data_IF_824754564096
#
_entry.id   IF_824754564096
#
_cell.length_a   1.000
_cell.length_b   1.000
_cell.length_c   1.000
_cell.angle_alpha   90.00
_cell.angle_beta   90.00
_cell.angle_gamma   90.00
#
_symmetry.space_group_name_H-M   'P 1'
#
loop_
_entity.id
_entity.type
_entity.pdbx_description
1 polymer ?
#
# COMPACT_ATOMS: atom_id res chain seq x y z
N UNK A 1 -14.37 -6.26 -6.01
CA UNK A 1 -15.78 -6.91 -5.43
C UNK A 1 -16.78 -5.99 -6.50
N UNK A 2 -17.79 -6.94 -6.30
CA UNK A 2 -19.26 -6.57 -7.11
C UNK A 2 -20.64 -6.38 -6.05
N UNK A 3 -20.96 -5.11 -5.92
CA UNK A 3 -21.73 -4.73 -5.04
C UNK A 3 -22.98 -4.10 -5.83
N UNK A 4 -24.56 -4.68 -5.49
CA UNK A 4 -24.97 -4.21 -6.33
C UNK A 4 -26.42 -3.80 -5.34
N UNK A 5 -27.17 -2.68 -5.56
CA UNK A 5 -28.06 -1.84 -4.77
C UNK A 5 -29.40 -1.70 -5.43
N UNK A 6 -30.64 -2.35 -4.77
CA UNK A 6 -31.58 -2.60 -5.55
C UNK A 6 -32.33 -1.49 -4.81
N UNK A 7 -33.12 -0.09 -5.01
CA UNK A 7 -33.89 0.65 -4.48
C UNK A 7 -35.14 0.90 -4.99
N UNK A 8 -36.13 0.54 -4.49
CA UNK A 8 -37.28 0.97 -4.88
C UNK A 8 -37.60 2.40 -4.71
N UNK A 9 -37.48 3.11 -5.72
CA UNK A 9 -38.26 4.87 -5.53
C UNK A 9 -39.48 4.95 -5.22
N UNK A 10 -39.83 5.30 -4.08
CA UNK A 10 -41.45 5.29 -3.51
C UNK A 10 -41.97 6.59 -4.34
N UNK A 11 -41.45 7.36 -5.20
CA UNK A 11 -42.50 7.96 -6.52
C UNK A 11 -43.43 7.54 -6.97
N UNK A 12 -44.19 6.81 -6.84
CA UNK A 12 -45.36 6.01 -6.81
C UNK A 12 -45.65 5.44 -8.56
N UNK A 13 -44.28 5.54 -9.12
CA UNK A 13 -43.80 4.90 -10.73
C UNK A 13 -43.22 3.26 -10.43
N UNK A 14 -43.04 3.12 -9.20
CA UNK A 14 -42.59 1.14 -9.16
C UNK A 14 -41.18 0.93 -10.16
N UNK A 15 -40.66 2.36 -10.16
CA UNK A 15 -39.17 2.43 -10.65
C UNK A 15 -38.53 1.71 -9.49
N UNK A 16 -38.06 0.21 -10.08
CA UNK A 16 -36.71 -0.03 -8.97
C UNK A 16 -35.55 0.65 -10.04
N UNK A 17 -34.61 1.53 -9.35
CA UNK A 17 -33.32 1.73 -9.53
C UNK A 17 -31.92 0.97 -9.00
N UNK A 18 -31.65 0.25 -9.98
CA UNK A 18 -30.09 -0.81 -9.77
C UNK A 18 -29.16 0.01 -9.58
N UNK A 19 -28.26 0.25 -8.86
CA UNK A 19 -27.14 1.02 -8.63
C UNK A 19 -25.77 -0.19 -8.55
N UNK A 20 -24.97 0.01 -9.08
CA UNK A 20 -24.08 -1.19 -8.96
C UNK A 20 -22.80 -0.32 -8.98
N UNK A 21 -21.83 -0.79 -7.42
CA UNK A 21 -20.92 -0.63 -7.00
C UNK A 21 -19.18 -1.50 -7.39
N UNK A 22 -18.54 -1.24 -8.27
CA UNK A 22 -17.51 -1.73 -8.79
C UNK A 22 -15.95 -1.46 -8.23
N UNK A 23 -15.45 -2.56 -6.99
CA UNK A 23 -14.20 -2.63 -6.74
C UNK A 23 -13.00 -3.38 -7.32
N UNK A 24 -13.21 -2.06 -8.53
CA UNK A 24 -12.61 -2.61 -9.88
C UNK A 24 -11.70 -0.99 -10.16
N UNK A 25 -11.90 -0.39 -9.29
CA UNK A 25 -10.99 1.15 -10.17
C UNK A 25 -9.84 0.77 -10.12
N UNK A 26 -9.09 1.66 -11.16
CA UNK A 26 -7.49 1.12 -11.50
C UNK A 26 -6.52 2.18 -10.79
N UNK A 27 -7.79 3.10 -9.87
CA UNK A 27 -6.44 3.85 -9.34
C UNK A 27 -5.11 3.42 -8.70
N UNK A 28 -5.39 2.52 -8.12
CA UNK A 28 -3.87 1.88 -6.98
C UNK A 28 -3.14 0.37 -7.89
N UNK A 29 -3.41 0.24 -9.28
CA UNK A 29 -3.06 -0.66 -10.39
C UNK A 29 -1.28 -0.71 -10.21
N UNK A 30 -1.09 -1.77 -9.86
CA UNK A 30 0.57 -1.83 -9.69
C UNK A 30 1.47 -1.03 -8.83
N UNK A 31 0.78 -0.39 -7.87
CA UNK A 31 1.20 0.00 -6.65
C UNK A 31 1.03 -1.16 -5.94
N UNK A 32 0.66 -2.18 -5.79
CA UNK A 32 1.30 -3.57 -5.01
C UNK A 32 2.65 -4.23 -5.54
N UNK A 33 2.84 -3.65 -6.43
CA UNK A 33 4.28 -4.38 -7.29
C UNK A 33 5.16 -3.31 -6.76
N UNK A 34 6.37 -4.00 -5.94
CA UNK A 34 7.23 -3.25 -5.14
C UNK A 34 8.06 -2.00 -6.26
N UNK A 35 8.55 -2.51 -7.15
CA UNK A 35 9.19 -1.55 -8.09
C UNK A 35 8.42 -0.59 -9.19
N UNK A 36 7.37 -1.17 -9.24
CA UNK A 36 6.44 -0.10 -9.75
C UNK A 36 6.35 1.34 -8.71
N UNK A 37 5.56 0.89 -7.25
CA UNK A 37 5.88 1.77 -6.31
C UNK A 37 6.83 2.62 -6.49
N UNK A 38 8.15 1.96 -6.26
CA UNK A 38 9.29 3.38 -6.51
C UNK A 38 9.53 4.15 -7.70
N UNK A 39 9.04 3.26 -9.06
CA UNK A 39 8.65 4.32 -10.06
C UNK A 39 7.92 5.14 -9.57
N UNK A 40 6.83 4.86 -9.19
CA UNK A 40 5.60 6.12 -8.68
C UNK A 40 6.17 7.27 -7.85
N UNK A 41 6.94 6.77 -7.01
CA UNK A 41 7.30 7.83 -6.07
C UNK A 41 8.12 8.82 -6.72
N UNK A 42 8.95 8.54 -7.51
CA UNK A 42 10.07 8.69 -8.21
C UNK A 42 9.44 9.97 -9.49
N UNK A 43 8.04 9.25 -10.28
CA UNK A 43 7.61 10.21 -11.32
C UNK A 43 6.87 10.85 -10.75
N UNK A 44 6.30 11.35 -9.34
CA UNK A 44 5.72 12.20 -8.94
C UNK A 44 6.48 12.74 -8.20
N UNK A 45 7.85 13.06 -7.78
CA UNK A 45 8.99 14.03 -7.63
C UNK A 45 8.85 13.79 -5.68
N UNK A 46 8.52 12.53 -5.32
CA UNK A 46 8.56 12.56 -3.74
C UNK A 46 9.69 12.22 -2.58
N UNK A 47 10.96 12.19 -3.52
CA UNK A 47 12.46 11.76 -3.39
C UNK A 47 12.77 12.55 -1.65
N UNK A 48 12.17 13.74 -1.90
CA UNK A 48 12.61 15.13 -0.92
C UNK A 48 11.80 14.72 0.53
N UNK A 49 10.68 14.40 -0.02
CA UNK A 49 9.08 13.99 1.34
C UNK A 49 9.69 12.70 2.37
N UNK A 50 10.63 12.13 1.65
CA UNK A 50 11.13 10.80 2.91
C UNK A 50 9.45 9.79 3.08
N UNK A 51 8.64 9.78 2.06
CA UNK A 51 7.77 8.70 2.24
C UNK A 51 7.97 7.31 2.32
N UNK A 52 8.56 7.10 1.64
CA UNK A 52 9.57 6.18 1.78
C UNK A 52 11.01 5.53 1.70
N UNK A 53 11.72 4.43 2.88
CA UNK A 53 12.95 4.62 2.98
C UNK A 53 13.94 4.10 1.60
N UNK A 54 14.85 4.90 1.93
CA UNK A 54 15.53 5.11 0.36
C UNK A 54 16.40 3.65 -0.38
N UNK A 55 15.22 3.90 -1.65
CA UNK A 55 15.22 2.15 -2.60
C UNK A 55 15.58 2.85 -3.89
N UNK A 56 16.54 1.36 -4.15
CA UNK A 56 17.48 1.08 -5.29
C UNK A 56 16.30 0.50 -6.85
N UNK A 57 16.53 0.34 -7.45
CA UNK A 57 15.83 -0.62 -8.38
C UNK A 57 17.09 -1.27 -9.33
N UNK A 58 17.08 -2.12 -9.28
CA UNK A 58 17.67 -3.68 -9.82
C UNK A 58 17.47 -4.39 -10.80
N UNK A 59 17.55 -4.38 -11.77
CA UNK A 59 16.80 -5.18 -13.11
C UNK A 59 17.77 -6.73 -13.05
N UNK A 60 17.07 -7.55 -13.66
CA UNK A 60 17.18 -9.04 -13.84
C UNK A 60 18.96 -9.36 -14.84
N UNK A 61 18.79 -8.54 -15.80
CA UNK A 61 20.11 -8.75 -16.45
C UNK A 61 21.28 -7.70 -16.19
N UNK A 62 21.46 -6.58 -15.25
CA UNK A 62 22.73 -5.95 -14.52
C UNK A 62 23.21 -6.42 -13.84
N UNK A 63 24.81 -6.38 -13.94
CA UNK A 63 25.46 -6.01 -12.70
C UNK A 63 25.67 -5.61 -11.71
N UNK A 64 24.92 -6.55 -10.26
CA UNK A 64 24.83 -5.74 -9.35
C UNK A 64 25.96 -4.88 -9.18
N UNK A 65 27.61 -4.94 -9.36
CA UNK A 65 28.54 -4.29 -8.96
C UNK A 65 28.52 -3.09 -9.34
N UNK A 66 27.97 -2.78 -10.67
CA UNK A 66 27.67 -1.71 -11.42
C UNK A 66 26.77 -0.83 -10.58
N UNK A 67 25.89 -1.34 -10.07
CA UNK A 67 25.28 -0.77 -9.46
C UNK A 67 24.72 -0.33 -8.24
N UNK A 68 25.15 -1.23 -7.63
CA UNK A 68 25.47 -1.20 -5.98
C UNK A 68 26.67 -0.64 -5.42
N UNK A 69 27.75 -0.62 -6.26
CA UNK A 69 28.95 -0.02 -5.42
C UNK A 69 29.66 -1.16 -4.59
N UNK A 70 30.94 -0.62 -3.84
CA UNK A 70 30.69 -1.28 -2.89
C UNK A 70 30.46 -1.27 -1.25
N UNK A 71 29.18 -0.63 -1.55
CA UNK A 71 28.37 -0.55 -0.65
C UNK A 71 27.05 -0.25 -0.75
N UNK A 72 25.97 -1.18 -0.31
CA UNK A 72 24.60 -1.52 -0.42
C UNK A 72 23.83 -0.30 -0.40
N UNK A 73 23.64 0.63 0.51
CA UNK A 73 23.12 2.00 0.44
C UNK A 73 23.86 2.94 0.37
N UNK A 74 23.84 4.30 -0.56
CA UNK A 74 24.53 5.33 -0.69
C UNK A 74 22.97 6.26 -0.07
N UNK A 75 22.62 5.37 0.82
CA UNK A 75 21.47 6.36 1.64
C UNK A 75 22.02 7.17 2.46
N UNK A 76 21.12 8.91 2.17
CA UNK A 76 21.38 9.53 3.17
C UNK A 76 20.69 9.15 4.72
N UNK A 77 22.40 8.63 5.06
CA UNK A 77 22.06 8.41 6.97
C UNK A 77 22.25 9.63 7.34
N UNK A 78 21.95 10.33 8.76
CA UNK A 78 22.41 11.23 8.60
C UNK A 78 23.25 11.09 10.17
N UNK A 79 23.90 10.07 10.03
CA UNK A 79 25.29 9.99 11.11
C UNK A 79 25.83 8.87 10.39
N UNK A 80 27.08 8.94 10.55
CA UNK A 80 28.42 8.22 9.94
C UNK A 80 28.09 6.46 10.88
N UNK A 81 27.42 6.22 10.07
CA UNK A 81 26.92 4.58 10.32
C UNK A 81 28.23 3.85 9.90
N UNK A 82 29.11 2.98 10.42
CA UNK A 82 29.90 2.38 9.82
C UNK A 82 29.84 1.42 8.84
N UNK A 83 30.18 1.57 7.14
CA UNK A 83 29.61 1.16 6.34
C UNK A 83 28.99 -0.43 6.17
N UNK A 84 30.33 -0.84 6.94
CA UNK A 84 30.36 -2.37 7.12
C UNK A 84 28.99 -3.46 8.30
N UNK A 85 28.43 -2.04 8.90
CA UNK A 85 27.13 -2.36 9.37
C UNK A 85 25.68 -2.34 8.80
N UNK A 86 25.71 -1.66 8.08
CA UNK A 86 24.70 -0.89 6.95
C UNK A 86 23.94 -2.65 6.27
N UNK A 87 22.74 -2.55 6.80
CA UNK A 87 22.01 -3.55 6.69
C UNK A 87 20.94 -3.24 5.68
N UNK A 88 20.85 -3.74 4.37
CA UNK A 88 19.48 -3.23 3.71
C UNK A 88 18.63 -4.50 3.22
N UNK A 89 17.55 -4.34 2.81
CA UNK A 89 16.32 -5.17 2.49
C UNK A 89 16.35 -5.11 0.67
N UNK A 90 16.33 -6.26 0.50
CA UNK A 90 16.54 -6.90 -0.67
C UNK A 90 15.32 -7.52 -0.75
N UNK A 91 14.25 -6.80 -1.74
CA UNK A 91 12.99 -7.36 -2.14
C UNK A 91 12.66 -8.10 -3.58
N UNK A 92 12.52 -9.35 -3.64
CA UNK A 92 12.01 -9.82 -4.67
C UNK A 92 10.29 -8.84 -5.06
N UNK A 93 10.86 -8.38 -6.44
CA UNK A 93 9.46 -8.23 -7.08
C UNK A 93 8.28 -8.46 -7.10
N UNK A 94 7.68 -10.03 -6.67
CA UNK A 94 6.82 -10.46 -6.86
C UNK A 94 6.39 -10.89 -5.47
N UNK A 95 7.45 -10.59 -4.31
CA UNK A 95 7.17 -11.52 -2.89
C UNK A 95 6.15 -11.20 -2.31
N UNK A 96 5.39 -11.98 -1.53
CA UNK A 96 4.75 -11.54 -0.55
C UNK A 96 4.52 -12.28 0.56
N UNK A 97 3.45 -11.84 1.66
CA UNK A 97 3.47 -12.09 3.09
C UNK A 97 5.00 -12.38 3.25
N UNK A 98 5.90 -11.27 3.48
CA UNK A 98 6.98 -11.90 3.66
C UNK A 98 8.02 -12.92 3.23
N UNK A 99 7.86 -13.48 2.47
CA UNK A 99 8.56 -14.50 1.46
C UNK A 99 9.31 -13.54 0.39
N UNK A 100 10.35 -13.79 -0.15
CA UNK A 100 11.14 -13.09 -0.70
C UNK A 100 11.64 -12.00 -0.49
N UNK A 101 11.61 -11.20 0.81
CA UNK A 101 12.37 -10.29 1.73
C UNK A 101 13.77 -11.16 2.62
N UNK A 102 14.99 -10.48 1.99
CA UNK A 102 16.39 -11.00 2.24
C UNK A 102 17.08 -9.69 2.69
N UNK A 103 17.68 -9.67 3.97
CA UNK A 103 18.46 -8.80 4.89
C UNK A 103 20.12 -9.28 4.25
N UNK A 104 20.49 -8.14 3.62
CA UNK A 104 21.81 -8.09 2.87
C UNK A 104 22.99 -7.10 3.33
N UNK A 105 24.29 -7.48 3.52
CA UNK A 105 25.01 -6.72 3.74
C UNK A 105 26.22 -6.15 2.64
N UNK A 106 25.85 -6.91 1.47
CA UNK A 106 26.82 -6.43 0.24
C UNK A 106 26.53 -6.54 -0.42
N UNK A 107 27.02 -6.51 -1.73
CA UNK A 107 26.64 -6.75 -3.42
C UNK A 107 27.26 -7.97 -3.74
N UNK A 108 27.86 -9.29 -2.90
CA UNK A 108 28.10 -10.36 -3.25
C UNK A 108 26.73 -11.22 -2.81
N UNK A 109 26.24 -10.69 -1.41
CA UNK A 109 25.07 -11.49 -1.51
C UNK A 109 23.66 -10.87 -2.17
N UNK A 110 23.80 -9.95 -2.30
CA UNK A 110 22.56 -9.68 -3.91
C UNK A 110 22.76 -9.67 -4.53
N UNK A 111 24.47 -10.09 -5.56
CA UNK A 111 24.45 -11.14 -6.70
C UNK A 111 23.92 -12.68 -6.57
N UNK A 112 24.07 -13.01 -5.26
CA UNK A 112 24.11 -14.55 -5.62
C UNK A 112 22.60 -14.50 -5.26
N UNK A 113 21.73 -14.23 -4.43
CA UNK A 113 20.16 -14.20 -4.17
C UNK A 113 19.51 -13.85 -5.44
N UNK A 114 20.12 -13.35 -6.27
CA UNK A 114 19.52 -12.38 -7.87
C UNK A 114 19.73 -13.74 -8.84
N UNK A 115 21.00 -13.87 -8.71
CA UNK A 115 21.74 -15.21 -9.77
C UNK A 115 20.68 -16.18 -9.51
N UNK A 116 20.32 -16.84 -8.21
CA UNK A 116 19.95 -18.31 -7.77
C UNK A 116 18.16 -17.94 -8.25
N UNK A 117 17.56 -16.84 -8.42
CA UNK A 117 16.26 -16.90 -8.84
C UNK A 117 16.24 -16.46 -10.13
N UNK A 118 17.26 -16.16 -10.67
CA UNK A 118 17.55 -15.74 -12.39
C UNK A 118 17.29 -17.24 -12.62
N UNK A 119 18.25 -18.17 -12.22
CA UNK A 119 18.43 -20.02 -12.77
C UNK A 119 17.07 -20.56 -12.84
N UNK A 120 16.46 -20.12 -11.59
CA UNK A 120 15.14 -20.80 -11.17
C UNK A 120 14.15 -20.19 -12.30
N UNK A 121 13.83 -18.81 -12.25
CA UNK A 121 13.04 -18.32 -13.83
C UNK A 121 13.14 -18.45 -15.01
N UNK A 122 14.70 -18.74 -15.22
CA UNK A 122 14.54 -19.02 -17.13
C UNK A 122 15.08 -20.91 -17.29
N UNK A 123 14.89 -21.71 -15.55
CA UNK A 123 15.21 -22.78 -15.87
C UNK A 123 13.27 -23.38 -16.36
N UNK A 124 11.94 -22.47 -15.76
CA UNK A 124 10.85 -22.40 -15.92
C UNK A 124 10.27 -21.67 -17.20
N UNK A 125 10.10 -22.85 -18.30
CA UNK A 125 9.05 -22.96 -19.27
C UNK A 125 7.95 -21.64 -19.37
N UNK A 126 8.75 -20.39 -20.11
CA UNK A 126 7.69 -19.48 -20.46
C UNK A 126 6.95 -18.68 -19.03
N UNK A 127 7.78 -18.84 -18.07
CA UNK A 127 7.30 -17.78 -16.66
C UNK A 127 7.95 -16.06 -17.16
N UNK A 128 9.34 -16.01 -17.65
CA UNK A 128 9.27 -14.70 -18.24
C UNK A 128 8.52 -14.24 -18.93
N UNK A 129 7.78 -14.59 -20.19
CA UNK A 129 6.87 -14.81 -20.81
C UNK A 129 5.39 -14.34 -20.57
N UNK A 130 5.24 -15.12 -19.38
CA UNK A 130 3.71 -14.99 -18.62
C UNK A 130 3.93 -14.09 -18.01
N UNK A 131 4.83 -13.64 -17.36
CA UNK A 131 5.45 -11.94 -16.60
C UNK A 131 5.13 -11.00 -17.45
N UNK A 132 5.72 -10.95 -18.83
CA UNK A 132 5.40 -9.60 -19.41
C UNK A 132 4.31 -9.86 -20.05
N UNK A 133 3.74 -11.20 -20.35
CA UNK A 133 2.26 -10.99 -20.56
C UNK A 133 1.05 -10.17 -19.35
N UNK A 134 1.49 -10.38 -18.67
CA UNK A 134 0.98 -10.18 -17.21
C UNK A 134 0.96 -8.61 -16.98
N UNK A 135 1.97 -8.00 -17.06
CA UNK A 135 2.87 -6.73 -15.99
C UNK A 135 3.14 -5.95 -17.03
N UNK A 136 2.98 -6.41 -18.58
CA UNK A 136 3.85 -5.81 -19.39
C UNK A 136 5.73 -5.32 -19.55
N UNK A 137 6.14 -6.17 -18.48
CA UNK A 137 7.50 -5.68 -18.19
C UNK A 137 8.10 -6.81 -17.20
N UNK A 138 9.23 -7.34 -17.46
CA UNK A 138 9.81 -8.12 -16.39
C UNK A 138 10.26 -7.07 -14.92
N UNK A 139 9.90 -7.13 -13.97
CA UNK A 139 9.56 -6.10 -12.14
C UNK A 139 11.24 -6.51 -11.88
N UNK A 140 11.20 -5.42 -11.58
CA UNK A 140 12.62 -5.42 -11.08
C UNK A 140 12.57 -5.63 -9.45
N UNK A 141 13.96 -6.12 -8.54
CA UNK A 141 14.19 -6.00 -7.58
C UNK A 141 14.56 -5.18 -7.09
N UNK A 142 13.73 -4.52 -5.58
CA UNK A 142 13.93 -2.99 -5.10
C UNK A 142 14.91 -3.16 -3.66
N UNK A 143 15.85 -2.55 -3.94
CA UNK A 143 17.08 -2.39 -2.89
C UNK A 143 16.62 -1.56 -1.64
N UNK A 144 15.97 -1.87 -0.59
CA UNK A 144 15.75 -0.87 0.18
C UNK A 144 16.31 -0.20 1.56
N UNK A 145 16.69 0.38 1.83
CA UNK A 145 17.17 0.74 2.85
C UNK A 145 16.13 0.06 4.29
N UNK A 146 17.01 -0.35 5.61
CA UNK A 146 16.47 -1.18 6.50
C UNK A 146 16.38 0.20 7.46
N UNK A 147 14.78 0.54 7.61
CA UNK A 147 14.13 1.64 8.65
C UNK A 147 14.52 1.47 10.18
N UNK A 148 15.86 2.30 10.55
CA UNK A 148 16.50 1.93 11.58
C UNK A 148 16.91 3.73 12.43
N UNK A 149 16.80 3.71 13.73
CA UNK A 149 16.36 2.70 14.63
C UNK A 149 14.94 2.59 14.61
N UNK A 150 14.31 1.07 14.40
CA UNK A 150 12.69 1.06 14.29
C UNK A 150 12.06 1.11 15.90
N UNK A 151 10.72 1.62 16.31
CA UNK A 151 10.07 1.96 16.70
C UNK A 151 10.11 0.44 17.42
N UNK A 152 10.28 0.08 18.91
CA UNK A 152 9.79 -1.48 19.33
C UNK A 152 8.96 -1.11 20.15
N UNK A 153 7.87 -2.23 20.92
CA UNK A 153 6.88 -2.36 21.62
C UNK A 153 7.20 -3.54 22.32
N UNK A 154 6.18 -3.84 23.59
CA UNK A 154 6.29 -4.79 24.12
C UNK A 154 7.54 -6.01 24.36
N UNK A 155 8.38 -5.13 25.20
CA UNK A 155 9.77 -6.26 25.07
C UNK A 155 10.44 -6.15 24.00
N UNK A 156 10.54 -5.20 23.39
CA UNK A 156 11.49 -4.79 22.00
C UNK A 156 11.13 -6.04 20.67
N UNK A 157 10.06 -5.61 20.76
CA UNK A 157 9.52 -6.60 19.25
C UNK A 157 9.03 -5.16 18.43
N UNK A 158 9.61 -5.40 17.32
CA UNK A 158 9.58 -4.82 16.15
C UNK A 158 7.78 -4.58 15.67
N UNK A 159 7.01 -3.91 15.11
CA UNK A 159 5.96 -3.94 14.43
C UNK A 159 5.92 -2.96 13.39
N UNK A 160 4.71 -3.83 12.52
CA UNK A 160 4.33 -2.46 11.29
C UNK A 160 2.88 -2.02 11.87
N UNK A 161 2.42 -1.07 11.30
CA UNK A 161 0.92 -0.40 10.91
C UNK A 161 0.76 -0.97 9.88
N UNK A 162 -0.87 -1.46 9.18
CA UNK A 162 -1.64 -1.21 8.59
C UNK A 162 -2.60 -0.71 8.64
N UNK A 163 -2.84 0.26 7.63
CA UNK A 163 -3.81 1.22 7.40
C UNK A 163 -4.64 1.02 6.08
N UNK A 164 -5.61 1.27 6.32
CA UNK A 164 -6.86 1.21 4.66
C UNK A 164 -6.81 2.73 3.98
N UNK A 165 -6.62 2.78 3.24
CA UNK A 165 -7.20 4.08 1.82
C UNK A 165 -8.25 3.49 1.17
N UNK A 166 -9.20 4.31 0.54
CA UNK A 166 -10.11 3.60 -0.10
C UNK A 166 -10.51 5.15 -1.47
N UNK A 167 -10.23 4.49 -2.57
CA UNK A 167 -10.35 5.36 -3.49
C UNK A 167 -11.81 5.29 -4.14
N UNK A 168 -12.61 6.63 -4.23
CA UNK A 168 -13.74 6.33 -4.72
C UNK A 168 -13.67 7.43 -6.14
N UNK A 169 -14.10 6.23 -7.10
CA UNK A 169 -14.43 7.61 -8.56
C UNK A 169 -15.82 8.28 -8.34
N UNK A 170 -15.45 9.41 -8.95
CA UNK A 170 -16.44 10.20 -9.06
C UNK A 170 -16.92 10.02 -10.51
N UNK A 171 -18.21 10.06 -10.91
CA UNK A 171 -18.63 10.22 -12.09
C UNK A 171 -18.29 11.44 -13.43
N UNK A 172 -17.86 11.12 -13.57
CA UNK A 172 -17.16 11.85 -14.61
C UNK A 172 -17.91 12.41 -16.27
N UNK A 173 -19.13 11.65 -16.04
CA UNK A 173 -20.16 11.72 -17.26
C UNK A 173 -21.25 12.28 -16.91
N UNK A 174 -21.05 13.42 -16.57
CA UNK A 174 -22.18 14.35 -16.68
C UNK A 174 -22.09 15.25 -17.86
N UNK A 175 -22.28 15.28 -18.45
CA UNK A 175 -21.80 16.65 -19.81
C UNK A 175 -22.84 17.86 -19.49
N UNK A 176 -22.95 18.09 -18.71
CA UNK A 176 -24.10 19.05 -18.26
C UNK A 176 -23.42 19.28 -16.22
N UNK A 177 -22.57 19.89 -16.43
CA UNK A 177 -22.64 20.35 -14.31
C UNK A 177 -24.10 20.58 -13.96
N UNK A 178 -24.14 19.63 -12.79
CA UNK A 178 -25.60 20.41 -12.07
C UNK A 178 -25.33 22.03 -11.52
N UNK A 179 -26.43 21.96 -11.89
CA UNK A 179 -26.44 24.06 -11.99
C UNK A 179 -25.52 24.34 -10.62
N UNK A 180 -24.75 24.74 -10.99
CA UNK A 180 -23.79 25.15 -9.73
C UNK A 180 -22.78 24.48 -8.70
N UNK A 181 -22.32 23.15 -9.41
CA UNK A 181 -21.18 22.80 -8.63
C UNK A 181 -20.23 22.60 -9.11
N UNK A 182 -19.26 23.27 -8.58
CA UNK A 182 -17.59 23.34 -9.07
C UNK A 182 -16.98 22.00 -9.66
N UNK A 183 -16.11 21.89 -11.09
CA UNK A 183 -15.56 20.76 -10.79
C UNK A 183 -14.89 19.61 -10.04
N UNK A 184 -16.47 18.39 -10.37
CA UNK A 184 -15.67 17.63 -8.80
C UNK A 184 -14.52 17.07 -9.59
N UNK A 185 -13.57 16.63 -8.07
CA UNK A 185 -12.47 16.19 -8.52
C UNK A 185 -12.68 14.39 -8.84
N UNK A 186 -12.05 13.93 -10.00
CA UNK A 186 -12.44 12.76 -10.14
C UNK A 186 -12.13 11.92 -9.48
N UNK A 187 -11.75 11.68 -8.40
CA UNK A 187 -11.58 10.78 -7.72
C UNK A 187 -11.57 11.44 -6.00
N UNK A 188 -12.16 11.04 -4.95
CA UNK A 188 -12.39 11.41 -3.84
C UNK A 188 -11.42 10.26 -3.28
N UNK A 189 -10.44 10.63 -1.64
CA UNK A 189 -9.57 9.56 -0.99
C UNK A 189 -9.70 9.59 0.14
N UNK A 190 -9.97 8.15 0.93
CA UNK A 190 -10.37 8.26 1.91
C UNK A 190 -9.46 7.68 2.96
N UNK A 191 -9.22 8.14 4.34
CA UNK A 191 -7.88 7.02 5.22
C UNK A 191 -9.27 6.50 6.33
N UNK A 192 -9.21 5.31 6.71
CA UNK A 192 -10.12 4.33 7.69
C UNK A 192 -9.29 4.48 8.90
N UNK A 193 -9.64 5.52 10.11
CA UNK A 193 -8.78 5.86 11.37
C UNK A 193 -8.44 4.68 12.05
N UNK A 194 -8.90 3.60 11.75
CA UNK A 194 -8.72 2.34 13.20
C UNK A 194 -7.99 1.38 12.10
N UNK A 195 -6.15 2.12 12.89
CA UNK A 195 -5.30 1.35 12.19
C UNK A 195 -5.16 -0.02 13.46
N UNK A 196 -4.41 -1.09 12.22
CA UNK A 196 -3.56 -2.60 12.67
C UNK A 196 -2.42 -2.34 12.96
N UNK A 197 -1.86 -2.91 14.39
CA UNK A 197 -0.28 -3.14 14.45
C UNK A 197 -0.58 -4.65 14.12
N UNK A 198 0.60 -5.24 13.65
CA UNK A 198 0.82 -6.36 13.29
C UNK A 198 2.76 -6.58 14.06
N UNK A 199 3.15 -7.58 15.41
CA UNK A 199 3.57 -7.48 15.58
C UNK A 199 4.62 -8.42 16.00
N UNK A 200 6.12 -8.29 15.41
CA UNK A 200 7.03 -9.39 15.60
C UNK A 200 6.94 -10.52 16.20
N UNK A 201 7.11 -11.76 16.37
CA UNK A 201 6.86 -13.15 17.25
C UNK A 201 8.02 -13.21 18.25
N UNK A 202 9.04 -12.51 17.95
CA UNK A 202 10.75 -12.82 18.71
C UNK A 202 10.32 -11.09 19.03
N UNK A 203 11.51 -11.08 19.96
CA UNK A 203 11.84 -9.30 20.86
C UNK A 203 13.15 -9.61 19.65
N UNK A 204 13.92 -8.05 19.04
CA UNK A 204 14.93 -7.73 18.40
C UNK A 204 16.09 -7.59 19.72
N UNK A 205 17.44 -8.53 19.12
CA UNK A 205 18.51 -8.51 19.88
C UNK A 205 18.81 -7.12 20.79
N UNK A 206 19.69 -7.07 21.61
CA UNK A 206 20.21 -6.13 22.03
C UNK A 206 21.33 -5.35 21.60
N UNK A 207 22.18 -6.37 20.95
CA UNK A 207 23.29 -5.73 20.54
C UNK A 207 22.90 -6.29 18.74
N UNK A 208 24.07 -5.62 18.05
CA UNK A 208 24.28 -6.27 17.11
C UNK A 208 25.49 -7.63 16.74
N UNK A 209 25.95 -7.65 18.25
CA UNK A 209 27.27 -9.00 18.46
C UNK A 209 26.10 -9.90 19.10
N UNK A 210 24.97 -9.57 19.64
CA UNK A 210 24.32 -11.12 19.82
C UNK A 210 23.16 -11.47 18.43
N UNK A 211 23.51 -10.52 17.43
CA UNK A 211 23.09 -10.81 15.76
C UNK A 211 24.11 -11.34 14.66
N UNK A 212 24.99 -12.30 15.90
CA UNK A 212 25.86 -12.71 14.88
C UNK A 212 25.62 -13.81 13.93
N UNK A 213 25.20 -13.39 12.78
CA UNK A 213 24.59 -14.30 11.62
C UNK A 213 23.63 -13.76 10.56
N UNK A 214 22.66 -14.91 10.18
CA UNK A 214 21.81 -14.49 9.65
C UNK A 214 20.38 -13.46 10.36
N UNK A 215 19.69 -12.62 9.89
CA UNK A 215 18.93 -12.04 10.80
C UNK A 215 17.87 -12.98 11.01
N UNK A 216 17.12 -12.61 12.38
CA UNK A 216 15.86 -13.68 12.35
C UNK A 216 14.26 -13.13 12.16
N UNK A 217 14.98 -13.77 11.21
CA UNK A 217 12.87 -13.38 10.26
C UNK A 217 12.37 -13.29 11.61
N UNK A 218 12.08 -14.22 12.45
CA UNK A 218 10.65 -13.85 13.04
C UNK A 218 10.70 -12.98 14.51
N UNK A 219 11.89 -11.89 13.96
CA UNK A 219 12.46 -10.40 14.97
C UNK A 219 12.37 -9.19 14.01
N UNK A 220 12.29 -9.93 12.89
CA UNK A 220 12.62 -8.64 11.42
C UNK A 220 11.44 -8.83 11.15
N UNK A 221 10.66 -10.06 10.50
CA UNK A 221 9.33 -9.79 10.02
C UNK A 221 8.48 -9.78 10.89
N UNK A 222 7.12 -8.73 10.52
CA UNK A 222 6.29 -8.92 11.18
C UNK A 222 4.87 -9.32 10.62
N UNK A 223 5.06 -10.35 9.92
CA UNK A 223 4.14 -10.94 8.81
C UNK A 223 3.30 -11.80 9.95
N UNK A 224 2.44 -11.81 11.23
CA UNK A 224 2.28 -12.53 12.28
C UNK A 224 0.89 -12.62 12.17
N UNK A 225 0.31 -13.07 13.49
CA UNK A 225 -1.21 -13.34 13.58
C UNK A 225 -1.28 -12.77 14.91
N UNK A 226 -0.30 -12.30 15.59
CA UNK A 226 -0.35 -11.09 16.69
C UNK A 226 -0.89 -9.95 16.11
N UNK A 227 -1.88 -9.36 16.10
CA UNK A 227 -2.59 -8.49 14.88
C UNK A 227 -3.54 -7.70 16.50
N UNK A 228 -3.60 -6.44 16.49
CA UNK A 228 -4.12 -5.92 17.30
C UNK A 228 -4.58 -4.25 17.00
N UNK A 229 -5.48 -3.82 17.33
CA UNK A 229 -5.94 -2.31 16.70
C UNK A 229 -4.39 -1.64 17.38
N UNK A 230 -4.01 0.20 16.88
CA UNK A 230 -3.02 0.83 17.57
C UNK A 230 -3.85 1.49 18.62
N UNK A 231 -5.36 2.04 18.36
CA UNK A 231 -5.48 2.35 19.72
C UNK A 231 -5.93 1.43 20.91
N UNK A 232 -5.56 0.08 20.83
CA UNK A 232 -6.01 -0.61 21.97
C UNK A 232 -3.93 -0.95 22.56
N UNK A 233 -3.52 -0.04 22.17
CA UNK A 233 -1.71 -0.25 22.63
C UNK A 233 -1.64 1.04 23.06
N UNK A 234 -1.20 1.60 24.76
CA UNK A 234 -1.16 2.78 25.27
C UNK A 234 0.31 3.36 25.08
N UNK A 235 1.02 2.41 24.96
CA UNK A 235 2.32 3.32 24.47
C UNK A 235 2.60 3.83 22.80
N UNK A 236 1.58 3.44 22.17
CA UNK A 236 1.14 3.94 20.91
C UNK A 236 0.52 5.19 20.54
N UNK A 237 -0.66 4.94 21.61
CA UNK A 237 -1.44 6.22 21.88
C UNK A 237 -0.84 7.33 22.46
N UNK A 238 -0.16 7.02 23.61
CA UNK A 238 0.41 8.59 24.38
C UNK A 238 1.89 8.75 23.23
N UNK A 239 2.06 8.27 22.59
CA UNK A 239 3.12 8.73 21.31
C UNK A 239 2.31 9.58 20.07
N UNK A 240 0.61 9.71 20.47
CA UNK A 240 -0.47 10.49 19.45
C UNK A 240 0.26 9.72 17.23
N UNK A 241 -0.12 8.63 17.78
CA UNK A 241 0.71 7.50 16.91
C UNK A 241 -0.79 8.08 15.59
N UNK A 242 -1.35 7.61 16.30
CA UNK A 242 -2.75 7.34 14.85
C UNK A 242 -2.74 8.69 14.15
N UNK A 243 -2.93 10.66 14.76
CA UNK A 243 -2.78 11.40 14.29
C UNK A 243 -1.55 11.43 13.08
N UNK A 244 -0.70 10.96 13.69
CA UNK A 244 0.88 10.96 12.58
C UNK A 244 0.76 10.11 11.83
N UNK A 245 -0.29 8.84 11.86
CA UNK A 245 -0.40 8.14 10.88
C UNK A 245 -1.14 8.24 9.46
N UNK A 246 -2.70 9.08 10.22
CA UNK A 246 -3.54 9.74 8.98
C UNK A 246 -2.82 11.31 8.13
N UNK A 247 -2.21 11.98 8.89
CA UNK A 247 -1.56 13.44 8.52
C UNK A 247 -0.61 12.72 7.63
N UNK A 248 0.65 11.38 7.87
CA UNK A 248 1.35 10.87 6.77
C UNK A 248 0.76 10.52 5.45
N UNK A 249 -0.14 9.69 5.97
CA UNK A 249 -1.13 8.85 4.92
C UNK A 249 -1.70 9.98 3.80
N UNK A 250 -2.49 11.34 4.13
CA UNK A 250 -2.86 12.24 3.65
C UNK A 250 -1.96 12.67 2.59
N UNK A 251 -0.96 13.31 3.27
CA UNK A 251 0.37 13.56 2.60
C UNK A 251 0.99 13.10 1.64
N UNK A 252 1.13 11.50 1.45
CA UNK A 252 1.89 11.44 0.73
C UNK A 252 0.73 10.80 -0.48
N UNK A 253 -0.45 10.51 -0.52
CA UNK A 253 -1.63 10.33 -1.01
C UNK A 253 -1.98 11.79 -1.91
N UNK A 254 -1.89 13.00 -1.27
CA UNK A 254 -1.66 13.90 -1.99
C UNK A 254 -0.94 14.32 -2.74
N UNK A 255 0.54 13.60 -2.56
CA UNK A 255 1.66 13.96 -3.80
C UNK A 255 1.49 12.80 -4.63
N UNK A 256 0.67 11.61 -4.44
CA UNK A 256 0.95 10.63 -5.21
C UNK A 256 -0.85 11.16 -6.42
N UNK A 257 -1.26 11.83 -5.99
CA UNK A 257 -2.79 12.14 -6.74
C UNK A 257 -2.68 12.05 -7.73
N UNK A 258 -1.71 12.79 -8.40
CA UNK A 258 -1.24 13.20 -10.44
C UNK A 258 -1.42 11.69 -10.84
N UNK A 259 -0.58 10.86 -10.23
CA UNK A 259 -0.31 9.36 -11.11
C UNK A 259 -1.68 9.12 -10.93
N UNK A 260 -2.58 8.38 -9.53
CA UNK A 260 -3.54 7.81 -9.54
C UNK A 260 -4.65 8.69 -10.52
N UNK A 261 -4.98 9.70 -10.51
CA UNK A 261 -6.05 10.34 -11.48
C UNK A 261 -5.98 9.91 -12.50
N UNK A 262 -4.60 10.02 -13.27
CA UNK A 262 -4.10 9.26 -15.10
C UNK A 262 -4.32 8.41 -15.00
N UNK A 263 -4.25 7.29 -13.95
CA UNK A 263 -4.55 5.71 -14.22
C UNK A 263 -6.36 5.27 -13.84
N UNK A 264 -7.04 6.59 -13.36
CA UNK A 264 -8.13 6.12 -13.43
C UNK A 264 -8.73 6.92 -14.80
N UNK A 265 -8.41 7.98 -15.34
CA UNK A 265 -8.68 8.69 -16.57
C UNK A 265 -8.36 7.87 -17.59
N UNK A 266 -7.29 7.63 -17.90
CA UNK A 266 -6.95 6.10 -19.21
C UNK A 266 -8.10 5.01 -19.02
N UNK A 267 -8.31 4.86 -17.69
CA UNK A 267 -9.60 3.45 -17.55
C UNK A 267 -10.70 3.72 -17.74
N UNK A 268 -11.43 5.10 -17.95
CA UNK A 268 -12.39 6.10 -18.00
C UNK A 268 -12.23 5.69 -19.91
N UNK A 269 -11.22 6.37 -20.21
CA UNK A 269 -11.14 6.91 -22.04
C UNK A 269 -11.35 5.53 -22.89
N UNK A 270 -10.91 4.53 -21.92
CA UNK A 270 -10.83 3.25 -22.43
C UNK A 270 -12.42 2.54 -22.89
N UNK A 271 -13.62 3.25 -21.69
CA UNK A 271 -14.73 2.79 -21.51
C UNK A 271 -15.50 3.60 -22.51
N UNK A 272 -15.03 4.77 -22.80
CA UNK A 272 -15.61 5.73 -23.56
C UNK A 272 -15.50 5.38 -25.15
N UNK A 273 -14.72 4.89 -25.35
CA UNK A 273 -14.48 3.88 -27.08
C UNK A 273 -15.39 2.73 -26.67
N UNK A 274 -15.54 2.00 -25.98
CA UNK A 274 -15.91 0.74 -26.06
C UNK A 274 -18.13 1.18 -26.11
N UNK A 275 -18.13 2.34 -25.27
CA UNK A 275 -19.66 2.52 -25.28
C UNK A 275 -20.23 3.33 -26.57
N UNK A 276 -19.17 4.02 -27.28
CA UNK A 276 -19.64 4.66 -28.47
C UNK A 276 -19.65 4.02 -29.63
N UNK A 277 -19.25 3.02 -29.51
CA UNK A 277 -19.46 1.75 -30.23
C UNK A 277 -20.55 1.01 -30.11
N UNK A 278 -21.50 0.69 -28.49
CA UNK A 278 -22.50 0.15 -27.78
C UNK A 278 -23.52 1.26 -28.46
N UNK A 279 -23.32 2.32 -28.66
CA UNK A 279 -24.66 3.22 -28.87
C UNK A 279 -25.24 4.06 -27.83
N UNK A 280 -24.34 4.71 -26.85
CA UNK A 280 -24.48 5.32 -25.89
C UNK A 280 -25.43 5.18 -24.65
N UNK A 281 -25.92 4.14 -24.49
CA UNK A 281 -26.81 3.16 -22.76
C UNK A 281 -25.72 2.35 -22.39
N UNK A 282 -24.42 3.34 -21.79
CA UNK A 282 -24.01 2.55 -20.36
C UNK A 282 -24.34 3.84 -19.28
N UNK A 283 -24.56 3.15 -18.26
CA UNK A 283 -24.71 4.03 -16.66
C UNK A 283 -23.23 3.06 -16.24
N UNK A 284 -21.97 4.00 -16.30
CA UNK A 284 -20.78 3.75 -16.12
C UNK A 284 -21.31 3.80 -14.45
N UNK A 285 -20.79 2.52 -13.80
CA UNK A 285 -20.66 1.82 -12.79
C UNK A 285 -20.12 2.49 -11.78
N UNK A 286 -20.37 3.13 -10.68
CA UNK A 286 -19.28 3.52 -9.21
C UNK A 286 -18.57 2.49 -9.61
N UNK A 287 -17.03 3.14 -9.41
CA UNK A 287 -16.37 2.68 -9.17
C UNK A 287 -15.23 2.33 -7.89
N UNK A 288 -14.49 1.80 -7.17
CA UNK A 288 -13.79 2.11 -6.17
C UNK A 288 -12.66 1.47 -6.14
N UNK A 289 -11.23 1.59 -5.21
CA UNK A 289 -10.46 0.79 -5.05
C UNK A 289 -10.34 0.81 -3.49
N UNK A 290 -9.52 -0.40 -3.08
CA UNK A 290 -9.02 -0.33 -2.03
C UNK A 290 -7.98 -0.69 -1.04
N UNK A 291 -6.66 -0.16 -0.54
CA UNK A 291 -5.60 -0.34 -0.83
C UNK A 291 -5.03 -0.43 0.71
N UNK A 292 -4.27 -1.76 1.27
CA UNK A 292 -3.30 -1.46 2.88
C UNK A 292 -2.28 -1.51 2.66
N UNK A 293 -2.11 -0.23 3.55
CA UNK A 293 -0.74 0.35 3.38
C UNK A 293 -0.01 -0.33 4.88
N UNK A 294 1.27 -0.55 4.18
CA UNK A 294 2.35 -1.60 5.57
C UNK A 294 2.91 -0.20 5.83
N UNK A 295 3.04 0.41 6.72
CA UNK A 295 3.95 1.52 7.89
C UNK A 295 4.75 1.25 8.65
N UNK A 296 6.01 1.52 8.65
CA UNK A 296 6.89 1.59 9.30
C UNK A 296 7.04 2.67 10.46
N UNK A 297 7.33 2.51 11.85
CA UNK A 297 7.55 3.46 12.68
C UNK A 297 9.01 3.35 13.10
N UNK A 298 9.73 4.80 12.92
CA UNK A 298 10.96 5.19 13.72
C UNK A 298 11.01 5.42 15.72
N UNK A 299 11.82 5.08 16.12
CA UNK A 299 12.09 5.89 17.56
C UNK A 299 11.90 7.18 17.53
N UNK A 300 11.81 7.69 16.20
CA UNK A 300 11.75 9.81 16.53
C UNK A 300 10.44 10.12 15.87
N UNK A 301 9.56 8.82 16.08
CA UNK A 301 8.11 8.84 15.53
C UNK A 301 7.84 9.24 13.77
N UNK A 302 9.25 9.19 13.30
CA UNK A 302 8.74 9.37 11.60
C UNK A 302 8.55 8.04 11.20
N UNK A 303 7.47 8.14 10.11
CA UNK A 303 6.57 6.76 9.50
C UNK A 303 7.32 7.10 7.89
N UNK A 304 7.26 5.29 7.37
CA UNK A 304 7.74 5.25 5.84
C UNK A 304 6.55 4.03 5.96
N UNK A 305 6.30 4.67 4.26
CA UNK A 305 5.27 3.42 3.69
C UNK A 305 6.42 2.45 3.23
N UNK A 306 6.74 1.16 3.33
CA UNK A 306 7.11 -0.40 3.17
C UNK A 306 6.41 -0.58 2.01
N UNK A 307 5.66 -0.98 1.72
CA UNK A 307 4.42 -1.34 0.35
C UNK A 307 3.16 -0.89 0.90
N UNK A 308 2.01 -1.09 -0.68
CA UNK A 308 0.88 -0.69 -0.72
C UNK A 308 0.30 -2.38 -0.91
N UNK A 309 -0.95 -2.67 -0.54
CA UNK A 309 -1.55 -4.31 -1.02
C UNK A 309 -2.63 -4.19 -1.59
N UNK A 310 -3.23 -3.90 -2.88
CA UNK A 310 -4.51 -3.48 -3.06
C UNK A 310 -5.21 -4.80 -3.30
N UNK A 311 -6.26 -4.66 -2.52
CA UNK A 311 -7.60 -6.13 -2.11
C UNK A 311 -6.84 -6.49 -1.08
N UNK A 312 -6.47 -5.82 -0.13
CA UNK A 312 -5.72 -6.51 0.64
C UNK A 312 -6.51 -7.65 1.44
N UNK A 313 -5.90 -9.04 1.74
CA UNK A 313 -6.53 -10.05 2.27
C UNK A 313 -6.80 -9.74 3.91
N UNK A 314 -8.01 -10.29 4.13
CA UNK A 314 -7.97 -10.75 5.72
C UNK A 314 -7.85 -11.86 6.00
N UNK A 315 -7.30 -12.19 7.11
CA UNK A 315 -6.54 -13.53 7.87
C UNK A 315 -8.10 -14.04 8.68
N UNK A 316 -7.46 -15.38 8.09
CA UNK A 316 -8.65 -16.38 8.06
C UNK A 316 -9.02 -16.19 9.60
N UNK A 317 -11.09 -16.24 10.17
CA UNK A 317 -11.47 -15.86 11.08
C UNK A 317 -10.70 -16.62 12.39
N UNK A 318 -10.32 -17.95 12.20
CA UNK A 318 -9.81 -18.91 13.36
C UNK A 318 -8.82 -18.76 13.72
N UNK A 319 -7.76 -17.14 13.22
CA UNK A 319 -6.71 -17.48 13.93
C UNK A 319 -6.33 -16.01 14.31
N UNK A 320 -7.84 -15.23 14.30
CA UNK A 320 -7.42 -13.67 14.87
C UNK A 320 -8.49 -13.78 15.86
N UNK A 321 -8.17 -12.83 17.26
CA UNK A 321 -9.27 -12.46 18.08
C UNK A 321 -10.08 -12.05 18.07
N UNK A 322 -11.63 -12.26 18.53
CA UNK A 322 -12.78 -11.69 18.43
C UNK A 322 -12.79 -10.25 18.02
N UNK A 323 -12.01 -9.33 19.11
CA UNK A 323 -11.99 -8.32 18.52
C UNK A 323 -11.50 -7.73 17.76
N UNK A 324 -10.69 -8.27 17.03
CA UNK A 324 -10.14 -8.01 15.10
C UNK A 324 -10.93 -8.17 14.17
N UNK A 325 -11.74 -9.96 14.35
CA UNK A 325 -12.83 -10.13 13.70
C UNK A 325 -13.96 -8.74 13.74
N UNK A 326 -14.29 -8.36 15.05
CA UNK A 326 -15.17 -7.18 14.53
C UNK A 326 -14.46 -6.07 13.92
N UNK A 327 -13.97 -5.68 13.91
CA UNK A 327 -12.71 -4.45 13.60
C UNK A 327 -12.63 -4.55 11.76
N UNK A 328 -12.59 -6.23 11.46
CA UNK A 328 -12.83 -6.62 9.51
C UNK A 328 -14.10 -6.08 9.36
N UNK A 329 -15.13 -6.81 10.01
CA UNK A 329 -16.76 -6.58 10.00
C UNK A 329 -17.13 -5.46 9.62
N UNK A 330 -16.63 -4.40 10.64
CA UNK A 330 -16.62 -3.23 10.94
C UNK A 330 -16.24 -1.97 9.56
N UNK A 331 -14.75 -2.68 9.22
CA UNK A 331 -14.51 -1.76 8.26
C UNK A 331 -15.46 -2.09 7.22
N UNK A 332 -15.76 -3.25 6.23
CA UNK A 332 -16.83 -3.78 5.57
C UNK A 332 -18.20 -3.26 5.31
N UNK A 333 -18.81 -2.86 6.78
CA UNK A 333 -19.69 -2.02 7.09
C UNK A 333 -19.64 -0.48 6.68
N UNK A 334 -18.78 -0.07 7.07
CA UNK A 334 -18.16 1.13 6.87
C UNK A 334 -17.66 1.58 5.11
N UNK A 335 -17.24 0.76 5.10
CA UNK A 335 -17.08 0.96 3.47
C UNK A 335 -18.14 0.80 2.41
N UNK A 336 -19.33 0.23 2.79
CA UNK A 336 -20.60 -0.27 2.05
C UNK A 336 -21.37 1.00 1.99
N UNK A 337 -20.93 1.60 3.80
CA UNK A 337 -21.82 2.95 3.76
C UNK A 337 -21.31 4.03 2.74
N UNK A 338 -19.85 4.31 3.18
CA UNK A 338 -19.20 5.33 2.10
C UNK A 338 -19.35 4.98 0.57
N UNK A 339 -19.35 4.23 0.23
CA UNK A 339 -19.44 3.75 -1.46
C UNK A 339 -20.48 3.80 -1.69
N UNK A 340 -22.17 3.68 -1.04
CA UNK A 340 -23.31 3.81 -1.88
C UNK A 340 -23.98 4.76 -0.98
N UNK A 341 -24.12 5.48 0.11
CA UNK A 341 -24.27 6.44 0.64
C UNK A 341 -24.35 7.69 -0.12
N UNK A 342 -25.31 8.95 -1.01
CA UNK A 342 -25.19 9.69 -1.22
C UNK A 342 -24.46 11.08 -0.16
N UNK A 343 -24.92 10.94 1.30
CA UNK A 343 -24.70 11.26 2.50
C UNK A 343 -23.75 11.49 3.18
N UNK A 344 -22.81 12.25 4.09
CA UNK A 344 -21.76 12.50 4.44
C UNK A 344 -21.77 10.66 5.49
N UNK A 345 -20.67 9.82 5.36
CA UNK A 345 -21.19 8.92 6.45
C UNK A 345 -21.44 8.74 7.32
N UNK A 346 -22.27 8.04 8.13
CA UNK A 346 -22.34 8.49 9.75
C UNK A 346 -22.14 7.65 10.60
N UNK A 347 -21.07 6.39 9.83
CA UNK A 347 -19.38 6.62 10.59
C UNK A 347 -18.74 7.31 10.22
N UNK A 348 -17.82 7.62 11.88
CA UNK A 348 -16.54 8.62 11.60
C UNK A 348 -15.50 8.04 11.90
N UNK A 349 -15.40 7.13 10.73
CA UNK A 349 -14.50 6.02 10.58
C UNK A 349 -13.47 6.50 9.67
N UNK A 350 -13.79 6.76 8.23
CA UNK A 350 -13.27 7.45 7.38
C UNK A 350 -12.68 8.92 7.12
N UNK A 351 -11.69 9.41 6.78
CA UNK A 351 -11.87 11.08 6.92
C UNK A 351 -11.14 11.13 5.51
N UNK A 352 -11.64 11.96 4.56
CA UNK A 352 -11.10 12.32 3.42
C UNK A 352 -9.86 13.02 3.27
N UNK A 353 -8.94 12.52 2.84
CA UNK A 353 -7.42 13.18 2.89
C UNK A 353 -7.33 14.15 3.29
N UNK A 354 -7.88 15.37 2.12
CA UNK A 354 -8.02 16.62 2.10
C UNK A 354 -8.30 17.59 3.78
N UNK A 355 -9.69 16.67 4.06
CA UNK A 355 -9.94 17.17 5.41
C UNK A 355 -9.05 17.26 6.52
N UNK A 356 -8.40 15.85 6.82
CA UNK A 356 -6.80 15.17 7.23
C UNK A 356 -5.84 16.75 7.39
N UNK A 357 -5.59 17.15 6.03
CA UNK A 357 -4.56 17.64 5.74
C UNK A 357 -5.19 19.41 6.63
N UNK A 358 -6.25 19.86 6.40
CA UNK A 358 -6.30 21.11 6.91
C UNK A 358 -7.12 21.50 8.39
N UNK A 359 -6.54 19.66 9.22
CA UNK A 359 -6.55 20.15 10.82
C UNK A 359 -4.78 20.62 11.09
#
# INVERSE_FOLDING_TARGET
>A
MKIEVVSNNNNNTGQMTLKAFHGTSQAFDGLDDKDELARTLRRCRCEHMDISPPSQLINWYEECKNLVGDSPTRAPAPAPVDPSTCIAVLKEPMGSRGTGVYFVRDSDEIHAIIEKNRKEATSEEGFLDKLIAEKGRIPSWVLQAEVKPCLLIRDRRKFHIRTYVVCVETNVLLTEPLDGEEEEDLIKMFIYNRHEIRIASKPVPASEEEESGERDRDAHITETYDRKLLQDEPELINRNLNTKVESFVAKAFDALLPDIERRVAMSASVLDEENDNSGGCMVLPHKFAIAGLDLMVTEDDRVYLLEVNVNPSAPPPETVQPGYQSHVTGFLHDLMELVTTKTVSTSDNFYSTQAVLQR
#
